data_IF_565197591512
#
_entry.id   IF_565197591512
#
_cell.length_a   1.000
_cell.length_b   1.000
_cell.length_c   1.000
_cell.angle_alpha   90.00
_cell.angle_beta   90.00
_cell.angle_gamma   90.00
#
_symmetry.space_group_name_H-M   'P 1'
#
loop_
_entity.id
_entity.type
_entity.pdbx_description
1 polymer ?
#
# COMPACT_ATOMS: atom_id res chain seq x y z
N UNK A 1 11.84 50.79 11.29
CA UNK A 1 11.35 49.20 11.66
C UNK A 1 10.27 48.99 10.30
N UNK A 2 11.29 48.41 9.64
CA UNK A 2 10.45 48.22 7.93
C UNK A 2 9.19 47.11 8.31
N UNK A 3 8.40 47.48 8.02
CA UNK A 3 7.07 46.16 8.03
C UNK A 3 7.32 45.32 6.65
N UNK A 4 7.91 43.97 7.23
CA UNK A 4 7.86 42.79 6.21
C UNK A 4 6.31 42.26 6.07
N UNK A 5 5.53 43.09 5.84
CA UNK A 5 4.01 42.12 5.65
C UNK A 5 4.32 41.13 5.03
N UNK A 6 4.69 40.39 5.09
CA UNK A 6 4.61 38.85 4.63
C UNK A 6 3.52 38.17 3.22
N UNK A 7 4.15 38.32 2.23
CA UNK A 7 3.48 38.09 1.11
C UNK A 7 3.84 36.33 1.12
N UNK A 8 3.66 35.62 2.33
CA UNK A 8 4.23 34.15 2.13
C UNK A 8 3.43 33.49 1.57
N UNK A 9 4.10 32.98 0.30
CA UNK A 9 3.68 31.85 -0.60
C UNK A 9 3.08 30.83 0.19
N UNK A 10 3.70 30.30 1.66
CA UNK A 10 3.61 29.32 2.32
C UNK A 10 2.19 28.76 2.40
N UNK A 11 1.45 29.52 2.78
CA UNK A 11 -0.34 29.36 2.99
C UNK A 11 -0.86 28.41 1.78
N UNK A 12 -1.11 29.31 0.80
CA UNK A 12 -1.48 28.63 -0.59
C UNK A 12 -1.10 27.17 -0.81
N UNK A 13 0.13 27.23 -1.17
CA UNK A 13 1.06 26.17 -1.54
C UNK A 13 1.06 24.40 -0.51
N UNK A 14 0.71 24.98 0.99
CA UNK A 14 0.26 24.02 1.78
C UNK A 14 -1.37 23.88 1.80
N UNK A 15 -2.00 24.52 1.32
CA UNK A 15 -3.14 24.18 0.84
C UNK A 15 -3.50 23.24 -0.31
N UNK A 16 -3.38 23.93 -1.40
CA UNK A 16 -2.90 22.73 -2.31
C UNK A 16 -2.26 21.25 -2.01
N UNK A 17 -1.23 21.32 -0.99
CA UNK A 17 -0.28 19.91 -0.78
C UNK A 17 -1.39 19.12 0.39
N UNK A 18 -2.33 20.03 1.12
CA UNK A 18 -3.08 19.33 1.51
C UNK A 18 -4.59 18.71 1.09
N UNK A 19 -5.00 19.61 -0.12
CA UNK A 19 -5.91 18.47 -0.46
C UNK A 19 -5.28 17.39 -1.70
N UNK A 20 -4.24 17.67 -1.98
CA UNK A 20 -3.43 16.43 -2.59
C UNK A 20 -3.75 15.13 -1.71
N UNK A 21 -2.95 15.34 -0.37
CA UNK A 21 -2.73 14.39 0.07
C UNK A 21 -4.26 13.83 1.14
N UNK A 22 -4.80 15.25 1.08
CA UNK A 22 -6.05 14.45 1.91
C UNK A 22 -7.04 13.76 0.87
N UNK A 23 -7.17 13.97 -0.46
CA UNK A 23 -7.30 12.79 -1.61
C UNK A 23 -7.09 11.26 -1.46
N UNK A 24 -5.61 10.98 -0.81
CA UNK A 24 -5.40 9.59 -0.77
C UNK A 24 -5.98 9.37 0.87
N UNK A 25 -6.17 9.80 1.67
CA UNK A 25 -6.72 9.45 2.95
C UNK A 25 -8.13 9.37 2.39
N UNK A 26 -9.18 10.35 1.87
CA UNK A 26 -10.52 9.42 1.20
C UNK A 26 -10.53 8.21 0.02
N UNK A 27 -9.13 7.95 -0.66
CA UNK A 27 -9.05 6.64 -1.12
C UNK A 27 -9.16 5.79 -0.40
N UNK A 28 -8.04 5.85 0.83
CA UNK A 28 -7.54 4.52 1.63
C UNK A 28 -8.79 4.20 2.58
N UNK A 29 -9.51 5.09 3.28
CA UNK A 29 -10.70 4.86 3.93
C UNK A 29 -11.62 4.55 3.23
N UNK A 30 -11.84 4.63 1.90
CA UNK A 30 -13.41 4.55 1.69
C UNK A 30 -13.06 2.84 1.73
N UNK A 31 -14.40 2.00 1.58
CA UNK A 31 -14.54 0.61 1.50
C UNK A 31 -15.57 0.32 0.63
N UNK A 32 -16.06 1.60 -0.67
CA UNK A 32 -16.45 0.77 -1.87
C UNK A 32 -15.22 1.26 -2.95
N UNK A 33 -14.92 -0.39 -3.45
CA UNK A 33 -14.46 -0.78 -4.64
C UNK A 33 -14.09 0.12 -6.12
N UNK A 34 -15.29 0.61 -6.11
CA UNK A 34 -16.08 1.89 -7.05
C UNK A 34 -15.81 3.35 -7.12
N UNK A 35 -14.63 3.34 -5.83
CA UNK A 35 -14.34 4.83 -5.49
C UNK A 35 -13.51 5.50 -6.36
N UNK A 36 -13.57 6.65 -6.77
CA UNK A 36 -12.65 7.22 -7.63
C UNK A 36 -12.66 8.90 -7.40
N UNK A 37 -11.66 9.74 -7.25
CA UNK A 37 -11.65 10.87 -7.30
C UNK A 37 -11.03 11.82 -8.19
N UNK A 38 -11.33 13.12 -8.51
CA UNK A 38 -10.50 14.02 -9.48
C UNK A 38 -10.46 15.05 -8.63
N UNK A 39 -9.38 15.89 -9.19
CA UNK A 39 -8.73 17.46 -8.63
C UNK A 39 -9.56 18.35 -9.79
N UNK A 40 -10.06 19.55 -8.99
CA UNK A 40 -9.82 21.02 -9.40
C UNK A 40 -11.16 20.76 -11.02
N UNK A 41 -11.81 19.61 -10.97
CA UNK A 41 -12.65 19.39 -11.46
C UNK A 41 -14.18 20.87 -11.60
N UNK A 42 -14.97 20.27 -10.58
CA UNK A 42 -16.04 21.27 -9.68
C UNK A 42 -15.61 21.87 -8.59
N UNK A 43 -15.14 20.96 -7.70
CA UNK A 43 -14.44 21.84 -6.25
C UNK A 43 -12.89 21.22 -6.55
N UNK A 44 -12.57 21.32 -5.27
CA UNK A 44 -10.97 21.16 -4.73
C UNK A 44 -10.76 19.45 -4.97
N UNK A 45 -11.86 18.87 -4.84
CA UNK A 45 -11.67 17.28 -4.93
C UNK A 45 -13.23 16.73 -5.17
N UNK A 46 -13.31 16.24 -6.04
CA UNK A 46 -14.98 15.62 -6.36
C UNK A 46 -14.21 14.34 -6.70
N UNK A 47 -15.41 13.32 -5.59
CA UNK A 47 -15.61 12.15 -5.37
C UNK A 47 -16.86 11.54 -6.30
N UNK A 48 -16.44 9.81 -6.84
CA UNK A 48 -17.65 9.08 -7.36
C UNK A 48 -17.76 7.86 -6.74
N UNK A 49 -18.50 7.24 -6.26
CA UNK A 49 -18.65 5.74 -5.55
C UNK A 49 -20.00 5.43 -5.70
N UNK A 50 -20.10 4.50 -6.43
CA UNK A 50 -21.32 3.89 -7.40
C UNK A 50 -22.52 4.63 -7.49
N UNK A 51 -23.50 5.49 -7.29
CA UNK A 51 -24.61 6.88 -7.33
C UNK A 51 -24.34 7.45 -6.21
N UNK A 52 -23.35 7.46 -5.62
CA UNK A 52 -22.94 8.50 -4.97
C UNK A 52 -21.81 9.73 -5.73
N UNK A 53 -22.31 10.72 -5.60
CA UNK A 53 -21.27 11.88 -5.93
C UNK A 53 -20.87 13.00 -5.57
N UNK A 54 -20.03 13.42 -4.75
CA UNK A 54 -19.67 14.57 -3.80
C UNK A 54 -18.78 15.45 -4.44
N UNK A 55 -18.74 16.59 -4.33
CA UNK A 55 -18.20 17.98 -4.29
C UNK A 55 -17.77 18.03 -2.96
N UNK A 56 -16.22 17.96 -2.63
CA UNK A 56 -15.56 18.54 -1.45
C UNK A 56 -14.47 19.61 -1.50
N UNK A 57 -15.02 20.67 -0.80
CA UNK A 57 -14.14 21.87 -0.62
C UNK A 57 -13.41 21.63 0.63
N UNK A 58 -12.04 21.50 0.71
CA UNK A 58 -10.68 20.94 1.23
C UNK A 58 -10.05 22.53 1.94
N UNK A 59 -10.20 22.56 3.63
CA UNK A 59 -9.34 23.95 4.00
C UNK A 59 -8.47 23.75 5.02
N UNK A 60 -7.45 23.82 4.83
CA UNK A 60 -6.16 23.92 5.68
C UNK A 60 -5.87 25.04 6.08
N UNK A 61 -5.97 25.27 7.44
CA UNK A 61 -5.82 26.15 8.35
C UNK A 61 -4.39 25.82 9.60
N UNK A 62 -3.24 27.29 9.76
CA UNK A 62 -2.68 27.03 10.17
C UNK A 62 -2.68 27.52 11.61
N UNK A 63 -3.61 27.79 11.67
CA UNK A 63 -3.92 28.75 13.14
C UNK A 63 -5.28 27.78 13.30
N UNK A 64 -5.48 27.63 15.33
CA UNK A 64 -6.71 27.47 15.70
C UNK A 64 -7.78 28.51 15.58
N UNK A 65 -8.24 27.95 14.72
CA UNK A 65 -9.74 29.10 14.38
C UNK A 65 -11.01 28.70 14.44
N UNK A 66 -11.80 29.15 14.98
CA UNK A 66 -13.20 28.30 14.68
C UNK A 66 -13.92 28.65 13.24
N UNK A 67 -14.39 28.03 12.65
CA UNK A 67 -15.53 27.90 11.35
C UNK A 67 -16.97 27.87 12.25
N UNK A 68 -17.66 29.20 11.66
CA UNK A 68 -19.20 29.93 11.89
C UNK A 68 -19.54 30.11 10.82
N UNK A 69 -20.77 30.04 10.95
CA UNK A 69 -21.94 30.54 10.42
C UNK A 69 -21.14 31.74 9.36
N UNK A 70 -20.81 32.49 10.10
CA UNK A 70 -19.86 33.78 9.66
C UNK A 70 -18.46 33.76 8.79
N UNK A 71 -18.17 32.44 8.20
CA UNK A 71 -17.09 32.85 8.04
C UNK A 71 -17.12 32.67 6.64
N UNK A 72 -16.32 33.93 5.95
CA UNK A 72 -16.30 34.24 4.76
C UNK A 72 -15.85 33.27 3.59
N UNK A 73 -15.23 32.23 4.13
CA UNK A 73 -15.27 31.21 3.07
C UNK A 73 -16.02 30.11 2.80
N UNK A 74 -16.28 30.18 4.10
CA UNK A 74 -18.09 28.83 3.99
C UNK A 74 -19.09 29.78 3.10
N UNK A 75 -18.84 31.19 3.03
CA UNK A 75 -19.83 31.40 2.17
C UNK A 75 -19.69 31.25 0.63
N UNK A 76 -18.38 31.97 0.78
CA UNK A 76 -17.89 31.46 -0.56
C UNK A 76 -17.91 29.85 -1.19
N UNK A 77 -17.43 28.83 -0.72
CA UNK A 77 -18.09 27.17 -1.01
C UNK A 77 -19.21 27.70 -0.99
N UNK A 78 -20.41 28.02 0.02
CA UNK A 78 -21.64 27.64 -0.56
C UNK A 78 -22.36 28.20 -1.85
N UNK A 79 -21.44 29.41 -2.47
CA UNK A 79 -21.82 30.03 -3.76
C UNK A 79 -21.27 29.21 -5.03
N UNK A 80 -20.22 28.65 -4.49
CA UNK A 80 -19.42 27.49 -5.45
C UNK A 80 -20.68 25.85 -5.96
N UNK A 81 -21.01 25.71 -4.35
CA UNK A 81 -21.63 24.51 -4.43
C UNK A 81 -23.73 24.71 -4.86
N UNK A 82 -23.77 25.79 -4.62
CA UNK A 82 -25.18 27.05 -5.36
C UNK A 82 -24.62 26.37 -7.04
N UNK A 83 -23.92 27.24 -7.63
CA UNK A 83 -23.65 26.87 -8.68
C UNK A 83 -23.61 25.40 -9.49
N UNK A 84 -23.35 24.67 -8.80
CA UNK A 84 -23.71 23.42 -9.15
C UNK A 84 -24.53 21.94 -8.53
N UNK A 85 -25.52 23.25 -8.00
CA UNK A 85 -26.82 22.23 -7.18
C UNK A 85 -27.88 22.34 -8.33
N UNK A 86 -28.30 21.32 -9.03
CA UNK A 86 -29.74 21.28 -9.96
C UNK A 86 -30.80 20.79 -8.75
N UNK A 87 -32.07 21.38 -8.34
CA UNK A 87 -32.80 20.72 -7.90
C UNK A 87 -33.67 19.81 -8.57
N UNK A 88 -33.54 19.70 -10.06
CA UNK A 88 -34.19 18.43 -10.70
C UNK A 88 -33.36 17.79 -11.53
N UNK A 89 -32.13 17.17 -11.10
CA UNK A 89 -31.48 16.06 -11.46
C UNK A 89 -31.61 15.07 -10.76
N UNK A 90 -31.67 13.76 -11.74
CA UNK A 90 -32.07 12.84 -10.74
C UNK A 90 -30.70 12.41 -9.90
N UNK A 91 -29.12 13.01 -10.21
CA UNK A 91 -28.20 12.16 -9.89
C UNK A 91 -28.03 13.55 -8.33
N UNK A 92 -27.73 12.50 -7.43
CA UNK A 92 -27.84 12.76 -5.92
C UNK A 92 -26.45 13.55 -5.60
N UNK A 93 -26.20 14.78 -6.41
CA UNK A 93 -24.92 15.24 -5.60
C UNK A 93 -24.93 15.71 -3.75
N UNK A 94 -23.36 15.29 -3.16
CA UNK A 94 -23.54 15.92 -1.83
C UNK A 94 -22.33 16.75 -1.96
N UNK A 95 -22.57 17.60 -1.11
CA UNK A 95 -21.23 18.57 -0.49
C UNK A 95 -20.46 18.01 0.80
N UNK A 96 -19.59 18.44 0.84
CA UNK A 96 -18.12 17.91 2.01
C UNK A 96 -17.32 19.39 2.17
N UNK A 97 -17.87 19.84 3.18
CA UNK A 97 -16.83 20.91 3.67
C UNK A 97 -15.89 20.03 4.63
N UNK A 98 -14.45 20.14 4.43
CA UNK A 98 -13.14 19.17 5.03
C UNK A 98 -12.37 20.37 5.53
N UNK A 99 -12.27 20.59 6.49
CA UNK A 99 -11.59 21.80 7.64
C UNK A 99 -10.58 21.34 8.74
N UNK A 100 -9.73 21.66 9.06
CA UNK A 100 -8.66 21.82 10.02
C UNK A 100 -9.26 22.40 11.24
N UNK A 101 -10.30 23.26 10.91
CA UNK A 101 -10.75 24.29 12.06
C UNK A 101 -11.53 23.86 13.37
N UNK A 102 -11.49 24.26 14.40
CA UNK A 102 -12.58 23.86 15.26
C UNK A 102 -14.12 23.99 14.86
N UNK A 103 -15.12 23.65 15.48
CA UNK A 103 -16.21 24.21 15.42
C UNK A 103 -17.05 24.06 17.20
N UNK A 104 -17.67 25.14 17.47
CA UNK A 104 -18.52 25.50 18.79
C UNK A 104 -19.36 24.13 18.44
N UNK A 105 -19.41 22.61 19.51
CA UNK A 105 -19.89 21.77 19.63
C UNK A 105 -21.69 22.00 19.89
N UNK A 106 -21.80 23.44 20.59
CA UNK A 106 -23.17 24.20 20.93
C UNK A 106 -23.69 24.73 19.89
N UNK A 107 -22.95 25.54 18.43
CA UNK A 107 -23.19 26.25 17.31
C UNK A 107 -23.96 25.35 16.43
N UNK A 108 -24.31 26.36 15.52
CA UNK A 108 -25.70 25.76 14.20
C UNK A 108 -24.64 24.85 13.21
N UNK A 109 -23.16 25.05 13.58
CA UNK A 109 -22.51 24.00 12.28
C UNK A 109 -22.77 22.72 13.14
N UNK A 110 -22.83 22.30 14.50
CA UNK A 110 -22.95 21.11 15.20
C UNK A 110 -23.45 19.83 14.26
N UNK A 111 -24.99 19.82 13.90
CA UNK A 111 -25.44 19.36 13.00
C UNK A 111 -25.36 18.90 11.81
N UNK A 112 -24.02 19.50 10.95
CA UNK A 112 -23.79 18.91 10.13
C UNK A 112 -23.09 17.57 10.30
N UNK A 113 -22.62 17.83 11.38
CA UNK A 113 -21.44 16.19 11.63
C UNK A 113 -22.47 14.69 11.81
N UNK A 114 -23.49 14.89 11.34
CA UNK A 114 -24.28 14.00 12.22
C UNK A 114 -25.58 13.73 10.46
N UNK A 115 -25.39 12.99 10.13
CA UNK A 115 -26.29 12.35 8.65
C UNK A 115 -27.93 12.69 9.35
N UNK A 116 -27.45 11.87 10.51
CA UNK A 116 -29.27 11.95 10.76
C UNK A 116 -30.29 12.96 11.41
N UNK A 117 -28.85 14.12 11.81
CA UNK A 117 -29.67 15.45 12.13
C UNK A 117 -30.26 16.02 11.27
N UNK A 118 -31.54 17.00 11.67
CA UNK A 118 -32.36 17.68 11.55
C UNK A 118 -30.93 18.82 11.05
N UNK A 119 -30.41 19.91 9.29
CA UNK A 119 -29.75 20.59 9.49
C UNK A 119 -30.88 21.89 9.27
N UNK A 120 -31.95 21.82 10.44
CA UNK A 120 -32.22 23.22 10.20
C UNK A 120 -31.44 24.78 11.23
N UNK A 121 -31.65 24.21 12.69
CA UNK A 121 -30.46 25.19 12.94
C UNK A 121 -29.63 25.53 12.31
N UNK A 122 -28.88 25.43 11.13
CA UNK A 122 -27.60 25.52 10.56
C UNK A 122 -28.44 26.56 9.31
N UNK A 123 -29.48 26.26 8.74
CA UNK A 123 -30.20 26.27 7.29
C UNK A 123 -30.71 28.25 8.03
N UNK A 124 -31.28 28.25 9.19
CA UNK A 124 -31.37 29.69 10.36
C UNK A 124 -30.39 30.48 10.63
N UNK A 125 -29.36 29.94 11.09
CA UNK A 125 -28.41 30.43 11.22
C UNK A 125 -27.85 31.23 9.82
N UNK A 126 -27.70 30.77 8.61
CA UNK A 126 -27.44 30.87 6.83
C UNK A 126 -28.29 32.15 6.94
N UNK A 127 -30.02 32.17 7.37
CA UNK A 127 -30.78 32.98 6.63
C UNK A 127 -30.62 33.82 7.55
N UNK A 128 -30.45 34.06 8.55
CA UNK A 128 -29.84 35.07 9.74
C UNK A 128 -28.64 35.99 9.22
N UNK A 129 -27.94 35.08 9.05
CA UNK A 129 -26.65 35.79 8.17
C UNK A 129 -26.42 36.62 7.61
N UNK A 130 -27.54 36.16 6.56
CA UNK A 130 -27.77 36.40 4.96
C UNK A 130 -28.40 37.88 4.62
N UNK A 131 -29.47 37.87 5.74
CA UNK A 131 -30.44 39.16 5.88
C UNK A 131 -29.67 40.56 6.79
N UNK A 132 -28.57 39.74 7.69
CA UNK A 132 -27.94 40.68 8.12
C UNK A 132 -26.75 41.19 7.41
N UNK A 133 -26.59 40.51 6.23
CA UNK A 133 -25.69 41.23 5.24
C UNK A 133 -25.87 42.31 4.53
N UNK A 134 -26.92 41.66 4.14
CA UNK A 134 -27.98 41.88 2.54
C UNK A 134 -28.75 43.32 3.39
N UNK A 135 -29.27 42.98 4.72
CA UNK A 135 -30.55 44.08 4.81
C UNK A 135 -29.83 44.85 6.22
N UNK A 136 -28.82 45.68 6.62
CA UNK A 136 -28.27 45.93 7.59
C UNK A 136 -29.26 46.47 8.04
N UNK A 137 -29.37 46.67 9.73
CA UNK A 137 -30.24 47.83 10.44
C UNK A 137 -29.98 49.40 10.15
N UNK A 138 -28.61 49.61 9.99
CA UNK A 138 -28.07 50.93 9.83
C UNK A 138 -28.21 51.69 8.50
N UNK A 139 -28.99 50.50 7.14
CA UNK A 139 -29.03 51.00 6.03
C UNK A 139 -27.94 51.08 5.56
N UNK A 140 -26.82 50.90 5.74
CA UNK A 140 -25.48 50.71 5.03
C UNK A 140 -25.29 49.23 4.97
N UNK A 141 -24.65 48.86 3.65
CA UNK A 141 -24.01 47.53 3.72
C UNK A 141 -23.13 47.04 4.65
N UNK A 142 -23.42 46.11 5.53
CA UNK A 142 -22.33 45.71 6.30
C UNK A 142 -21.39 45.24 5.81
N UNK A 143 -21.06 45.11 4.20
CA UNK A 143 -19.82 44.30 3.39
C UNK A 143 -20.12 45.44 1.71
N UNK A 144 -18.48 45.34 1.77
CA UNK A 144 -18.81 45.74 0.15
C UNK A 144 -19.89 44.89 -0.96
N UNK A 145 -20.23 45.38 -1.92
CA UNK A 145 -21.18 44.79 -2.40
C UNK A 145 -20.31 43.52 -3.37
N UNK A 146 -19.03 44.32 -3.89
CA UNK A 146 -17.88 43.29 -4.20
C UNK A 146 -17.36 42.01 -4.17
N UNK A 147 -17.91 41.86 -2.35
CA UNK A 147 -17.01 40.86 -1.39
C UNK A 147 -17.70 39.54 -1.58
N UNK A 148 -16.98 38.59 -1.78
CA UNK A 148 -17.44 37.41 -2.09
C UNK A 148 -18.33 36.73 -1.58
N UNK A 149 -18.11 36.85 0.07
CA UNK A 149 -19.28 36.67 1.19
C UNK A 149 -20.79 37.63 0.75
N UNK A 150 -20.53 38.60 0.04
CA UNK A 150 -22.21 39.42 -0.33
C UNK A 150 -22.57 38.50 -1.52
N UNK A 151 -21.94 38.30 -2.51
CA UNK A 151 -22.44 37.75 -3.54
C UNK A 151 -22.63 36.63 -3.24
N UNK A 152 -22.15 35.33 -2.27
CA UNK A 152 -22.70 34.26 -2.43
C UNK A 152 -24.11 34.43 -1.46
N UNK A 153 -24.19 35.40 -0.62
CA UNK A 153 -25.47 35.48 0.59
C UNK A 153 -26.77 36.35 -0.66
N UNK A 154 -26.68 36.87 -1.61
CA UNK A 154 -27.67 37.34 -2.44
C UNK A 154 -27.99 35.57 -3.08
N UNK A 155 -26.56 35.24 -3.86
CA UNK A 155 -27.47 33.98 -4.52
C UNK A 155 -27.68 32.95 -3.71
N UNK A 156 -27.69 32.88 -2.49
CA UNK A 156 -29.04 31.77 -1.46
C UNK A 156 -29.75 32.84 -1.40
N UNK A 157 -29.94 33.66 -1.20
CA UNK A 157 -31.46 34.03 -0.92
C UNK A 157 -32.21 34.48 -1.85
N UNK A 158 -31.93 33.81 -3.36
CA UNK A 158 -32.56 34.00 -4.36
C UNK A 158 -33.40 32.99 -4.42
N UNK A 159 -32.78 31.69 -4.22
CA UNK A 159 -33.92 30.59 -4.09
C UNK A 159 -34.29 30.23 -3.16
N UNK A 160 -35.51 29.08 -3.33
CA UNK A 160 -36.89 29.30 -2.39
C UNK A 160 -36.74 28.75 -1.11
N UNK A 161 -37.13 29.00 -0.50
CA UNK A 161 -36.91 28.20 0.89
C UNK A 161 -37.48 26.82 0.97
N UNK A 162 -37.66 25.98 0.14
CA UNK A 162 -37.56 24.51 -0.09
C UNK A 162 -36.74 24.36 -0.70
N UNK A 163 -36.05 24.93 -1.64
CA UNK A 163 -34.73 24.25 -2.26
C UNK A 163 -33.37 24.56 -1.16
N UNK A 164 -33.65 25.87 -0.40
CA UNK A 164 -32.53 26.07 0.55
C UNK A 164 -32.32 24.94 1.26
N UNK A 165 -33.64 24.30 1.88
CA UNK A 165 -33.76 23.12 2.63
C UNK A 165 -33.36 21.87 2.10
N UNK A 166 -33.52 21.83 0.85
CA UNK A 166 -33.52 20.06 0.19
C UNK A 166 -31.32 20.97 -0.01
N UNK A 167 -31.18 22.03 -0.46
CA UNK A 167 -29.66 21.72 -0.48
C UNK A 167 -28.64 21.50 1.06
N UNK A 168 -29.09 22.73 1.70
CA UNK A 168 -28.16 22.01 3.23
C UNK A 168 -28.61 20.45 3.73
N UNK A 169 -29.71 19.70 3.36
CA UNK A 169 -29.27 18.48 3.65
C UNK A 169 -28.41 17.83 2.64
N UNK A 170 -28.05 18.11 2.25
CA UNK A 170 -26.79 17.25 1.61
C UNK A 170 -25.41 18.05 1.82
N UNK A 171 -25.10 18.59 2.58
CA UNK A 171 -24.44 19.20 3.12
C UNK A 171 -23.77 18.56 4.30
N UNK A 172 -22.68 18.01 4.57
CA UNK A 172 -21.50 17.63 5.20
C UNK A 172 -20.38 17.94 5.85
N UNK A 173 -20.16 17.96 6.85
CA UNK A 173 -19.37 19.01 7.45
C UNK A 173 -18.17 17.77 8.36
N UNK A 174 -16.81 18.13 7.88
CA UNK A 174 -15.51 17.13 8.14
C UNK A 174 -14.41 18.22 9.33
N UNK A 175 -14.95 18.77 10.32
CA UNK A 175 -13.88 19.47 10.77
C UNK A 175 -13.26 18.79 11.89
N UNK A 176 -11.98 19.93 12.15
CA UNK A 176 -10.71 19.07 12.98
C UNK A 176 -9.87 18.30 12.47
N UNK A 177 -10.05 17.89 11.08
CA UNK A 177 -9.35 17.18 10.51
C UNK A 177 -8.05 17.30 10.76
N UNK A 178 -7.03 16.01 10.65
CA UNK A 178 -5.66 16.37 11.02
C UNK A 178 -4.78 17.70 9.57
N UNK A 179 -4.10 18.09 10.71
CA UNK A 179 -3.00 19.23 10.27
C UNK A 179 -1.90 18.55 8.98
N UNK A 180 -1.96 18.91 8.40
CA UNK A 180 -0.79 18.70 7.03
C UNK A 180 0.55 18.13 7.56
N UNK A 181 0.71 18.35 8.70
CA UNK A 181 1.88 18.00 9.37
C UNK A 181 1.76 16.36 10.22
N UNK A 182 0.24 16.34 10.04
CA UNK A 182 0.14 14.98 11.18
C UNK A 182 -0.36 13.67 9.84
N UNK A 183 -0.55 14.46 8.60
CA UNK A 183 -0.81 13.43 7.30
C UNK A 183 -0.54 11.73 7.53
N UNK A 184 1.27 12.17 7.68
CA UNK A 184 2.01 10.83 7.75
C UNK A 184 1.65 9.98 8.54
N UNK A 185 1.39 10.41 10.20
CA UNK A 185 0.84 9.68 11.05
C UNK A 185 -0.89 8.78 10.47
N UNK A 186 -1.57 9.42 10.28
CA UNK A 186 -2.75 8.88 9.82
C UNK A 186 -2.82 7.93 8.60
N UNK A 187 -1.72 7.76 7.37
CA UNK A 187 -1.47 6.90 6.35
C UNK A 187 -0.91 5.66 7.13
N UNK A 188 -0.30 5.88 7.84
CA UNK A 188 0.10 4.85 8.77
C UNK A 188 -0.42 3.96 9.57
N UNK A 189 -1.32 4.72 10.20
CA UNK A 189 -3.16 4.20 10.77
C UNK A 189 -3.87 3.51 9.71
N UNK A 190 -3.96 4.24 8.67
CA UNK A 190 -4.84 3.35 7.76
C UNK A 190 -4.23 2.13 7.35
N UNK A 191 -3.04 1.89 7.08
CA UNK A 191 -1.81 1.27 5.96
C UNK A 191 -1.58 -0.28 7.25
N UNK A 192 -1.67 -0.24 8.86
CA UNK A 192 -1.40 -0.70 9.40
C UNK A 192 -1.97 -2.05 9.37
N UNK A 193 -3.43 -2.25 9.13
CA UNK A 193 -3.83 -3.62 9.27
C UNK A 193 -3.06 -3.97 8.03
N UNK A 194 -2.36 -3.72 7.02
CA UNK A 194 -1.83 -4.38 5.66
C UNK A 194 -0.43 -4.43 6.18
N UNK A 195 0.21 -3.71 7.12
CA UNK A 195 1.98 -3.73 6.49
C UNK A 195 2.60 -4.00 8.32
N UNK A 196 3.44 -4.80 7.96
CA UNK A 196 4.18 -4.60 9.47
C UNK A 196 5.19 -3.57 10.04
N UNK A 197 5.05 -3.92 11.27
CA UNK A 197 5.19 -2.32 11.88
C UNK A 197 6.69 -1.54 11.38
N UNK A 198 7.60 -2.61 11.45
CA UNK A 198 9.24 -2.30 10.65
C UNK A 198 9.42 -1.63 9.11
N UNK A 199 8.42 -2.46 8.41
CA UNK A 199 8.07 -2.32 6.99
C UNK A 199 7.09 -0.63 6.60
N UNK A 200 6.32 -0.37 7.73
CA UNK A 200 4.91 0.26 7.80
C UNK A 200 5.43 1.88 7.20
N UNK A 201 6.61 2.45 7.95
CA UNK A 201 7.11 4.08 7.71
C UNK A 201 7.59 4.18 6.07
N UNK A 202 8.43 3.21 5.68
CA UNK A 202 8.81 3.02 4.35
C UNK A 202 8.16 2.88 3.45
N UNK A 203 6.73 2.02 3.90
CA UNK A 203 5.83 1.58 3.07
C UNK A 203 5.11 3.12 2.55
N UNK A 204 4.56 3.90 3.88
CA UNK A 204 3.90 4.80 3.77
C UNK A 204 5.00 5.96 3.29
N UNK A 205 5.85 6.16 3.27
CA UNK A 205 7.02 7.24 2.21
C UNK A 205 7.09 6.88 1.07
N UNK A 206 6.61 5.92 0.78
CA UNK A 206 6.79 5.62 -0.75
C UNK A 206 5.50 5.25 -1.54
N UNK A 207 4.27 5.48 -0.72
CA UNK A 207 3.21 5.80 -1.06
C UNK A 207 3.04 7.13 -1.26
N UNK A 208 2.95 8.44 -0.15
CA UNK A 208 2.84 9.37 -0.25
C UNK A 208 3.58 9.82 -1.85
N UNK A 209 5.08 9.85 -1.95
CA UNK A 209 6.12 9.89 -3.16
C UNK A 209 5.23 9.65 -4.44
N UNK A 210 4.51 8.57 -4.58
CA UNK A 210 4.04 8.28 -5.99
C UNK A 210 3.03 9.33 -6.18
N UNK A 211 2.46 9.03 -4.60
CA UNK A 211 0.71 9.57 -4.79
C UNK A 211 1.00 11.30 -5.24
N UNK A 212 2.04 12.33 -4.82
CA UNK A 212 2.28 13.48 -5.00
C UNK A 212 2.60 13.65 -7.09
N UNK A 213 3.21 12.50 -7.21
CA UNK A 213 3.57 12.43 -8.56
C UNK A 213 1.80 12.28 -9.56
N UNK A 214 1.42 11.04 -8.70
CA UNK A 214 0.20 10.84 -9.07
C UNK A 214 -0.87 12.28 -9.15
N UNK A 215 -1.30 12.41 -8.42
CA UNK A 215 -2.28 14.02 -8.15
C UNK A 215 -1.81 14.91 -8.81
N UNK A 216 0.09 15.32 -9.09
CA UNK A 216 0.19 16.21 -9.91
C UNK A 216 0.17 16.35 -11.56
N UNK A 217 0.03 14.94 -12.22
CA UNK A 217 -0.41 14.40 -13.33
C UNK A 217 -2.36 14.74 -13.46
N UNK A 218 -3.01 13.80 -12.64
CA UNK A 218 -4.57 14.54 -12.49
C UNK A 218 -4.39 15.72 -12.80
N UNK A 219 -4.10 17.00 -11.45
CA UNK A 219 -3.78 18.05 -12.10
C UNK A 219 -3.79 18.47 -13.62
N UNK A 220 -3.15 18.16 -14.10
CA UNK A 220 -2.56 18.72 -15.83
C UNK A 220 -3.87 17.96 -16.45
N UNK A 221 -4.75 16.67 -16.13
CA UNK A 221 -5.45 16.01 -16.96
C UNK A 221 -7.03 16.37 -15.86
N UNK A 222 -7.39 17.14 -16.25
CA UNK A 222 -8.79 17.36 -14.64
C UNK A 222 -9.74 16.61 -15.02
N UNK A 223 -9.72 15.72 -16.60
CA UNK A 223 -11.03 14.62 -16.86
C UNK A 223 -10.47 12.92 -16.34
N UNK A 224 -8.80 12.77 -16.00
CA UNK A 224 -8.47 11.90 -15.59
C UNK A 224 -8.68 11.55 -14.22
N UNK A 225 -9.62 10.44 -13.56
CA UNK A 225 -10.05 10.34 -12.50
C UNK A 225 -8.77 9.11 -11.87
N UNK A 226 -8.67 9.79 -10.47
CA UNK A 226 -7.82 8.41 -9.71
C UNK A 226 -8.32 7.20 -9.10
N UNK A 227 -8.40 5.88 -9.24
CA UNK A 227 -9.96 5.11 -9.06
C UNK A 227 -8.62 4.62 -7.48
N UNK A 228 -9.50 4.13 -6.95
CA UNK A 228 -9.06 3.47 -5.29
C UNK A 228 -8.27 1.38 -6.36
N UNK A 229 -8.67 1.51 -7.15
CA UNK A 229 -8.03 0.08 -7.46
C UNK A 229 -6.64 0.43 -7.83
N UNK A 230 -6.83 1.42 -8.45
CA UNK A 230 -5.21 1.84 -8.67
C UNK A 230 -4.29 2.04 -7.66
N UNK A 231 -4.48 2.77 -6.71
CA UNK A 231 -4.21 2.81 -4.98
C UNK A 231 -3.65 2.01 -4.72
N UNK A 232 -4.55 1.02 -4.21
CA UNK A 232 -4.37 -0.48 -3.90
C UNK A 232 -3.65 -1.70 -4.61
N UNK A 233 -3.37 -1.40 -6.17
CA UNK A 233 -2.37 -2.30 -6.76
C UNK A 233 -0.85 -1.82 -6.23
N UNK A 234 -1.05 -0.39 -6.57
CA UNK A 234 0.02 0.79 -6.06
C UNK A 234 0.86 0.01 -4.34
N UNK A 235 -0.20 0.35 -3.87
CA UNK A 235 -0.17 -0.32 -1.99
C UNK A 235 0.29 -1.81 -1.64
N UNK A 236 -0.52 -2.85 -2.79
CA UNK A 236 0.07 -4.15 -3.07
C UNK A 236 1.83 -4.02 -3.55
N UNK A 237 1.95 -3.70 -4.40
CA UNK A 237 3.14 -3.60 -4.94
C UNK A 237 4.27 -2.84 -3.91
N UNK A 238 3.87 -1.96 -3.02
CA UNK A 238 5.19 -1.71 -2.08
C UNK A 238 5.54 -2.63 -0.84
N UNK A 239 3.76 -2.90 -0.41
CA UNK A 239 4.00 -3.92 0.40
C UNK A 239 5.26 -5.42 0.17
N UNK A 240 4.44 -6.15 -1.34
CA UNK A 240 5.45 -6.88 -1.57
C UNK A 240 6.74 -6.52 -2.24
N UNK A 241 7.00 -5.17 -2.18
CA UNK A 241 8.53 -5.23 -2.58
C UNK A 241 9.33 -5.21 -1.17
N UNK A 242 8.83 -4.06 -0.12
CA UNK A 242 8.84 -4.04 1.35
C UNK A 242 9.43 -5.79 2.05
N UNK A 243 7.96 -6.57 1.77
CA UNK A 243 8.42 -7.76 2.40
C UNK A 243 9.29 -8.67 2.05
N UNK A 244 9.36 -8.81 0.84
CA UNK A 244 10.75 -9.18 -0.13
C UNK A 244 12.04 -9.11 0.70
N UNK A 245 12.22 -7.70 0.93
CA UNK A 245 13.60 -7.70 1.21
C UNK A 245 14.11 -8.19 2.28
N UNK A 246 13.65 -8.15 3.58
CA UNK A 246 14.11 -9.00 4.98
C UNK A 246 13.83 -10.40 4.92
N UNK A 247 14.63 -11.19 4.32
CA UNK A 247 14.72 -12.57 5.09
C UNK A 247 16.06 -12.83 6.28
N UNK A 248 15.37 -12.98 7.17
CA UNK A 248 16.33 -12.82 8.33
C UNK A 248 17.57 -14.14 8.25
N UNK A 249 18.94 -14.40 8.42
CA UNK A 249 19.53 -15.13 8.17
C UNK A 249 20.15 -15.74 9.84
N UNK A 250 19.22 -16.86 10.31
CA UNK A 250 19.48 -17.27 11.56
C UNK A 250 20.41 -18.30 11.63
N UNK A 251 20.66 -19.12 10.58
CA UNK A 251 20.98 -20.17 10.75
C UNK A 251 22.74 -20.80 9.87
N UNK A 252 23.26 -19.33 9.13
CA UNK A 252 24.54 -19.67 8.64
C UNK A 252 25.69 -20.08 9.55
N UNK A 253 25.69 -19.79 10.76
CA UNK A 253 26.14 -20.15 12.10
C UNK A 253 26.06 -20.71 13.21
N UNK A 254 24.71 -21.83 12.68
CA UNK A 254 24.23 -22.45 13.52
C UNK A 254 24.70 -23.94 13.21
N UNK A 255 24.96 -24.51 14.14
CA UNK A 255 25.18 -25.88 14.24
C UNK A 255 24.36 -26.69 14.79
N UNK A 256 23.91 -27.92 13.83
CA UNK A 256 22.82 -29.08 13.70
C UNK A 256 23.31 -29.76 15.53
N UNK A 257 21.77 -30.01 16.37
CA UNK A 257 22.20 -30.83 17.57
C UNK A 257 22.70 -32.09 17.30
N UNK A 258 23.52 -32.45 18.05
CA UNK A 258 24.44 -33.89 18.28
C UNK A 258 23.12 -34.80 17.94
N UNK A 259 23.89 -35.28 17.05
CA UNK A 259 22.73 -36.60 16.80
C UNK A 259 21.92 -36.98 15.27
N UNK A 260 21.59 -35.59 15.34
CA UNK A 260 20.98 -35.00 13.72
C UNK A 260 21.55 -35.58 12.61
N UNK A 261 22.75 -35.53 12.30
CA UNK A 261 24.07 -36.24 11.25
C UNK A 261 24.08 -37.57 11.19
N UNK A 262 23.35 -38.39 11.46
CA UNK A 262 23.55 -40.10 11.27
C UNK A 262 22.40 -40.53 10.52
N UNK A 263 21.30 -39.92 9.92
CA UNK A 263 20.44 -41.11 9.13
C UNK A 263 20.76 -41.50 8.01
N UNK A 264 20.65 -42.50 7.92
CA UNK A 264 21.03 -43.26 6.38
C UNK A 264 19.81 -42.25 5.60
N UNK A 265 19.24 -41.25 5.36
CA UNK A 265 18.50 -40.64 4.39
C UNK A 265 18.77 -40.88 3.25
N UNK A 266 17.64 -41.05 2.07
CA UNK A 266 17.99 -40.73 0.98
C UNK A 266 19.12 -40.18 0.01
N UNK A 267 18.98 -39.00 0.39
CA UNK A 267 20.00 -38.19 0.14
C UNK A 267 21.23 -38.22 0.49
N UNK A 268 21.67 -38.57 1.93
CA UNK A 268 23.06 -39.29 2.21
C UNK A 268 23.25 -40.76 1.28
N UNK A 269 22.39 -41.77 0.96
CA UNK A 269 22.82 -43.12 -0.05
C UNK A 269 22.94 -42.54 -1.55
N UNK A 270 22.03 -41.49 -2.07
CA UNK A 270 22.63 -40.57 -3.25
C UNK A 270 23.72 -40.20 -3.57
N UNK A 271 24.67 -39.77 -1.95
CA UNK A 271 26.03 -39.40 -2.08
C UNK A 271 26.90 -40.73 -2.15
N UNK A 272 26.38 -41.79 -1.64
CA UNK A 272 27.33 -43.25 -1.59
C UNK A 272 27.39 -43.66 -2.93
N UNK A 273 25.93 -43.74 -3.51
CA UNK A 273 26.27 -44.40 -4.75
C UNK A 273 26.93 -43.71 -6.02
N UNK A 274 27.31 -42.34 -5.40
CA UNK A 274 28.66 -41.70 -6.57
C UNK A 274 29.77 -41.55 -5.98
N UNK A 275 29.87 -42.46 -4.95
CA UNK A 275 31.49 -42.85 -4.06
C UNK A 275 31.53 -40.94 -3.25
N UNK A 276 30.86 -40.44 -2.50
CA UNK A 276 30.85 -39.38 -1.80
C UNK A 276 31.31 -39.81 -0.86
N UNK A 277 32.50 -38.96 -0.20
CA UNK A 277 33.47 -39.38 0.91
C UNK A 277 32.31 -38.11 2.42
N UNK A 278 33.24 -38.93 3.49
CA UNK A 278 32.56 -38.33 4.72
C UNK A 278 32.14 -36.71 4.73
N UNK A 279 33.27 -36.23 4.11
CA UNK A 279 32.76 -34.83 4.01
C UNK A 279 32.14 -34.57 3.42
N UNK A 280 31.65 -35.14 1.78
CA UNK A 280 30.43 -34.68 1.29
C UNK A 280 29.12 -34.60 2.06
N UNK A 281 28.86 -36.22 2.99
CA UNK A 281 27.91 -36.22 3.66
C UNK A 281 27.88 -35.13 4.74
N UNK A 282 29.09 -34.53 5.51
CA UNK A 282 29.14 -34.27 7.00
C UNK A 282 28.44 -32.27 6.02
N UNK A 283 29.12 -31.62 5.04
CA UNK A 283 28.17 -30.94 4.59
C UNK A 283 26.84 -30.93 4.24
N UNK A 284 26.81 -31.88 3.55
CA UNK A 284 25.24 -31.84 2.98
C UNK A 284 24.63 -32.09 3.99
N UNK A 285 24.61 -32.79 4.71
CA UNK A 285 23.71 -33.05 6.00
C UNK A 285 23.63 -31.72 6.99
N UNK A 286 24.67 -31.34 7.26
CA UNK A 286 24.80 -29.60 7.89
C UNK A 286 24.16 -28.38 6.91
N UNK A 287 24.04 -29.00 6.05
CA UNK A 287 23.63 -27.60 5.20
C UNK A 287 21.90 -28.17 4.77
N UNK A 288 21.49 -29.38 4.72
CA UNK A 288 20.57 -29.52 4.93
C UNK A 288 19.25 -29.10 6.06
N UNK A 289 20.01 -29.40 6.80
CA UNK A 289 19.63 -28.78 8.39
C UNK A 289 19.00 -27.59 8.60
N UNK A 290 20.35 -26.79 7.81
CA UNK A 290 20.21 -25.21 8.34
C UNK A 290 19.32 -24.53 7.35
N UNK A 291 19.45 -25.05 6.15
CA UNK A 291 18.12 -24.73 4.81
C UNK A 291 16.44 -25.36 5.60
N UNK A 292 16.60 -25.99 6.11
CA UNK A 292 15.30 -27.27 6.65
C UNK A 292 14.84 -25.68 7.68
N UNK A 293 15.44 -25.96 8.88
CA UNK A 293 15.00 -25.39 9.72
C UNK A 293 15.30 -23.30 9.34
N UNK A 294 15.99 -22.87 8.59
CA UNK A 294 15.77 -21.67 7.76
C UNK A 294 14.18 -21.67 7.21
N UNK A 295 13.83 -22.28 6.29
CA UNK A 295 12.60 -22.58 5.58
C UNK A 295 11.01 -22.48 6.42
N UNK A 296 11.13 -23.61 7.71
CA UNK A 296 10.63 -23.18 8.71
C UNK A 296 10.49 -22.23 9.45
N UNK A 297 11.51 -21.44 9.68
CA UNK A 297 11.63 -20.34 10.92
C UNK A 297 11.03 -19.04 9.43
N UNK A 298 11.26 -18.97 8.38
CA UNK A 298 10.48 -18.00 7.61
C UNK A 298 9.01 -18.23 7.73
N UNK A 299 8.75 -19.80 6.97
CA UNK A 299 6.98 -19.51 7.28
C UNK A 299 6.70 -19.26 8.39
N UNK A 300 6.84 -19.58 9.60
CA UNK A 300 6.34 -19.94 11.39
C UNK A 300 6.37 -17.70 11.27
N UNK A 301 7.59 -17.30 10.80
CA UNK A 301 7.04 -15.87 11.09
C UNK A 301 6.84 -14.97 9.86
N UNK A 302 6.00 -16.32 9.32
CA UNK A 302 5.87 -15.28 8.21
C UNK A 302 6.16 -14.22 6.78
N UNK A 303 7.67 -14.34 6.82
CA UNK A 303 8.16 -14.09 6.28
C UNK A 303 8.98 -14.47 4.60
N UNK A 304 8.06 -15.55 4.47
CA UNK A 304 8.19 -16.58 3.04
C UNK A 304 7.11 -16.99 3.04
N UNK A 305 6.64 -17.63 2.12
CA UNK A 305 5.31 -19.08 2.15
C UNK A 305 5.88 -20.15 1.21
N UNK A 306 4.56 -20.93 1.38
CA UNK A 306 5.06 -22.42 0.67
C UNK A 306 5.13 -22.06 -0.90
N UNK A 307 4.50 -20.87 -1.70
CA UNK A 307 4.80 -20.92 -3.28
C UNK A 307 6.10 -20.40 -3.63
N UNK A 308 6.83 -19.58 -2.94
CA UNK A 308 7.33 -19.35 -2.94
C UNK A 308 8.70 -20.05 -2.82
N UNK A 309 8.37 -21.12 -2.04
CA UNK A 309 9.80 -21.95 -1.42
C UNK A 309 9.90 -22.91 -2.86
N UNK A 310 8.40 -23.21 -3.44
CA UNK A 310 8.12 -24.04 -4.42
C UNK A 310 8.74 -23.76 -5.48
N UNK A 311 8.57 -22.65 -5.82
CA UNK A 311 9.49 -21.53 -7.55
C UNK A 311 10.81 -21.71 -6.92
N UNK A 312 10.87 -21.66 -5.81
CA UNK A 312 12.72 -21.73 -5.54
C UNK A 312 13.30 -22.87 -5.78
N UNK A 313 12.54 -23.86 -5.12
CA UNK A 313 12.73 -25.75 -5.35
C UNK A 313 12.75 -25.92 -7.03
N UNK A 314 11.75 -25.29 -7.64
CA UNK A 314 11.22 -25.66 -9.08
C UNK A 314 12.86 -25.01 -9.98
N UNK A 315 12.87 -24.01 -9.68
CA UNK A 315 13.75 -23.25 -10.31
C UNK A 315 15.63 -24.00 -10.15
N UNK A 316 15.70 -24.76 -9.45
CA UNK A 316 16.70 -25.56 -8.62
C UNK A 316 16.87 -26.38 -9.40
N UNK A 317 15.44 -27.08 -9.51
CA UNK A 317 15.27 -28.77 -10.00
C UNK A 317 15.71 -28.29 -11.47
N UNK A 318 15.43 -27.34 -12.04
CA UNK A 318 15.32 -27.37 -13.62
C UNK A 318 16.82 -27.14 -13.46
N UNK A 319 17.64 -26.00 -13.18
CA UNK A 319 18.97 -26.12 -12.80
C UNK A 319 19.85 -27.05 -13.02
N UNK A 320 19.61 -28.19 -12.19
CA UNK A 320 20.01 -29.65 -12.18
C UNK A 320 19.76 -30.53 -13.72
N UNK A 321 18.08 -30.25 -13.63
CA UNK A 321 17.71 -30.96 -14.94
C UNK A 321 18.65 -30.83 -16.19
N UNK A 322 19.35 -29.70 -16.72
CA UNK A 322 20.35 -29.32 -17.82
C UNK A 322 21.18 -30.23 -17.83
N UNK A 323 22.06 -29.77 -16.70
CA UNK A 323 23.38 -30.48 -16.22
C UNK A 323 23.26 -32.10 -16.57
N UNK A 324 21.97 -32.81 -15.53
CA UNK A 324 21.88 -34.41 -15.56
C UNK A 324 21.08 -34.82 -16.81
N UNK A 325 20.90 -34.07 -17.65
CA UNK A 325 20.21 -34.41 -18.98
C UNK A 325 22.01 -34.47 -19.98
N UNK A 326 22.49 -33.48 -19.94
CA UNK A 326 24.07 -33.84 -20.78
C UNK A 326 24.77 -35.44 -20.29
N UNK A 327 24.67 -35.17 -18.70
CA UNK A 327 25.76 -35.91 -18.38
C UNK A 327 24.40 -38.05 -18.62
N UNK A 328 23.41 -37.95 -19.18
CA UNK A 328 22.77 -38.96 -19.19
C UNK A 328 22.90 -39.30 -20.53
N UNK A 329 22.92 -37.96 -21.36
CA UNK A 329 23.40 -38.49 -23.10
C UNK A 329 24.96 -38.95 -23.23
N UNK A 330 25.74 -38.73 -22.29
CA UNK A 330 27.03 -38.80 -22.33
C UNK A 330 27.36 -40.60 -21.66
N UNK A 331 26.55 -40.89 -21.18
CA UNK A 331 26.26 -41.73 -19.96
C UNK A 331 26.33 -43.26 -20.71
N UNK A 332 25.13 -43.60 -21.73
CA UNK A 332 25.01 -44.66 -22.09
C UNK A 332 26.99 -45.81 -22.75
N UNK A 333 27.45 -45.05 -23.17
CA UNK A 333 28.93 -45.38 -23.16
C UNK A 333 30.08 -45.86 -21.87
N UNK A 334 29.66 -45.28 -20.84
CA UNK A 334 30.59 -45.32 -19.92
C UNK A 334 30.14 -46.59 -18.68
N UNK A 335 31.38 -47.27 -18.64
CA UNK A 335 31.39 -47.92 -17.26
C UNK A 335 31.36 -47.55 -15.93
N UNK A 336 30.40 -48.17 -15.09
CA UNK A 336 29.78 -47.64 -13.51
C UNK A 336 30.61 -47.21 -13.13
N UNK A 337 32.02 -46.90 -12.86
CA UNK A 337 32.89 -46.06 -12.05
C UNK A 337 33.18 -44.49 -12.98
N UNK A 338 33.29 -44.66 -14.07
CA UNK A 338 32.48 -43.20 -15.05
C UNK A 338 31.40 -42.75 -14.71
N UNK A 339 30.39 -43.66 -14.35
CA UNK A 339 28.97 -42.85 -14.05
C UNK A 339 29.50 -42.53 -12.81
N UNK A 340 29.73 -43.17 -11.88
CA UNK A 340 30.24 -42.69 -10.37
C UNK A 340 31.16 -40.82 -10.51
N UNK A 341 31.93 -41.20 -11.21
CA UNK A 341 32.74 -40.31 -11.52
C UNK A 341 31.88 -38.74 -11.70
N UNK A 342 30.75 -38.95 -13.39
CA UNK A 342 30.19 -37.35 -13.63
C UNK A 342 29.32 -37.26 -12.52
N UNK A 343 28.51 -38.13 -12.29
CA UNK A 343 27.63 -38.03 -11.04
C UNK A 343 28.22 -37.56 -9.64
N UNK A 344 29.69 -37.42 -9.45
CA UNK A 344 30.20 -37.32 -8.12
C UNK A 344 30.44 -35.37 -8.76
N UNK A 345 30.47 -35.18 -10.25
CA UNK A 345 31.33 -33.59 -10.15
C UNK A 345 29.89 -32.79 -10.25
N UNK A 346 28.79 -33.68 -10.11
CA UNK A 346 27.32 -32.65 -10.60
C UNK A 346 27.26 -32.55 -8.86
N UNK A 347 27.34 -33.41 -8.12
CA UNK A 347 27.55 -33.32 -6.68
C UNK A 347 28.18 -32.18 -6.43
N UNK A 348 29.68 -32.21 -6.47
CA UNK A 348 30.40 -31.09 -6.60
C UNK A 348 30.06 -29.84 -7.02
N UNK A 349 29.59 -29.68 -7.87
CA UNK A 349 28.82 -28.70 -8.53
C UNK A 349 27.88 -28.17 -7.60
N UNK A 350 26.97 -28.74 -7.13
CA UNK A 350 25.64 -28.74 -6.41
C UNK A 350 26.22 -27.33 -5.11
N UNK A 351 27.69 -28.16 -4.59
CA UNK A 351 28.02 -27.58 -2.77
C UNK A 351 29.07 -26.39 -3.31
N UNK A 352 30.00 -26.25 -4.72
CA UNK A 352 30.80 -25.03 -4.44
C UNK A 352 30.33 -24.03 -5.52
N UNK A 353 29.40 -24.63 -6.93
CA UNK A 353 29.16 -23.51 -7.85
C UNK A 353 27.77 -23.30 -7.62
N UNK A 354 26.88 -24.00 -7.75
CA UNK A 354 25.32 -23.64 -7.72
C UNK A 354 25.13 -22.67 -6.82
N UNK A 355 25.83 -22.72 -5.51
CA UNK A 355 25.65 -21.19 -4.65
C UNK A 355 26.01 -19.64 -5.27
N UNK A 356 26.64 -19.70 -5.94
CA UNK A 356 27.22 -18.65 -6.62
C UNK A 356 26.86 -18.09 -8.07
N UNK A 357 26.10 -19.07 -9.07
CA UNK A 357 25.92 -19.26 -10.55
C UNK A 357 24.15 -19.31 -10.35
N UNK A 358 24.28 -19.81 -9.05
CA UNK A 358 22.04 -19.52 -9.53
C UNK A 358 21.76 -18.41 -8.89
N UNK A 359 20.65 -17.74 -9.20
CA UNK A 359 19.74 -17.00 -8.53
C UNK A 359 19.21 -17.42 -7.54
N UNK A 360 19.36 -16.32 -6.08
CA UNK A 360 19.28 -16.34 -4.81
C UNK A 360 17.54 -16.42 -4.54
N UNK A 361 16.83 -16.69 -3.86
CA UNK A 361 15.57 -16.89 -3.26
C UNK A 361 14.82 -15.28 -3.80
N UNK A 362 15.73 -14.60 -3.14
CA UNK A 362 15.29 -13.21 -2.81
C UNK A 362 16.55 -12.37 -3.16
N UNK A 363 16.51 -11.15 -3.82
CA UNK A 363 17.33 -10.49 -3.64
C UNK A 363 17.91 -9.44 -2.50
N UNK A 364 19.32 -9.80 -2.58
CA UNK A 364 20.23 -9.08 -1.32
C UNK A 364 20.44 -10.85 -0.30
N UNK A 365 19.83 -11.71 -0.64
CA UNK A 365 20.09 -13.29 0.14
C UNK A 365 21.80 -14.07 -0.67
N UNK A 366 22.42 -14.05 0.37
CA UNK A 366 23.84 -14.74 -0.26
C UNK A 366 24.54 -15.74 0.51
N UNK A 367 23.60 -16.03 1.18
CA UNK A 367 24.11 -17.55 2.03
C UNK A 367 23.85 -18.76 1.29
N UNK A 368 25.18 -19.29 1.57
CA UNK A 368 25.32 -20.22 0.17
C UNK A 368 25.11 -21.51 0.63
N UNK A 369 24.68 -21.94 2.18
CA UNK A 369 23.74 -23.00 2.84
C UNK A 369 22.65 -23.31 2.80
N UNK A 370 21.60 -21.78 1.54
CA UNK A 370 20.06 -22.39 1.20
C UNK A 370 20.15 -23.11 0.31
N UNK A 371 20.98 -22.78 -0.86
CA UNK A 371 21.37 -23.44 -2.32
C UNK A 371 21.81 -24.81 -1.72
N UNK A 372 22.67 -25.18 -1.35
CA UNK A 372 23.21 -26.60 -1.06
C UNK A 372 22.34 -27.26 -0.19
N UNK A 373 21.75 -26.84 0.84
CA UNK A 373 20.51 -27.80 1.58
C UNK A 373 19.30 -27.68 0.42
N UNK A 374 18.92 -26.97 0.26
CA UNK A 374 18.03 -27.38 -0.89
C UNK A 374 18.25 -27.88 -1.99
N UNK A 375 19.25 -28.36 -2.38
CA UNK A 375 19.99 -29.83 -2.94
C UNK A 375 19.91 -31.01 -2.43
N UNK A 376 19.91 -30.85 -1.16
CA UNK A 376 19.85 -32.38 -0.20
C UNK A 376 18.26 -32.52 -0.16
N UNK A 377 17.69 -31.07 0.42
CA UNK A 377 16.15 -31.39 0.31
C UNK A 377 15.98 -32.28 -0.95
N UNK A 378 15.56 -31.70 -2.19
CA UNK A 378 15.11 -32.30 -3.16
C UNK A 378 15.52 -33.53 -3.74
N UNK A 379 17.08 -33.74 -3.09
CA UNK A 379 17.76 -35.06 -3.08
C UNK A 379 16.97 -36.33 -2.63
N UNK A 380 16.78 -35.86 -1.19
CA UNK A 380 16.19 -36.58 -0.77
C UNK A 380 14.72 -37.04 -0.85
N UNK A 381 13.98 -36.26 -1.68
CA UNK A 381 12.42 -36.53 -2.01
C UNK A 381 13.13 -37.33 -3.27
N UNK A 382 13.67 -37.46 -3.96
CA UNK A 382 14.24 -38.19 -5.29
C UNK A 382 13.51 -37.20 -6.74
N UNK A 383 13.53 -35.71 -6.08
CA UNK A 383 13.46 -35.01 -7.58
C UNK A 383 15.09 -34.52 -7.69
N UNK A 384 15.55 -34.87 -7.39
CA UNK A 384 17.47 -34.77 -8.11
C UNK A 384 17.88 -35.60 -7.77
N UNK A 385 18.70 -36.29 -8.65
CA UNK A 385 19.83 -37.37 -8.42
C UNK A 385 21.10 -37.10 -8.75
N UNK A 386 21.99 -38.32 -8.24
CA UNK A 386 23.40 -37.69 -8.80
C UNK A 386 24.02 -38.94 -9.32
N UNK A 387 23.40 -40.19 -9.49
CA UNK A 387 23.77 -41.07 -10.49
C UNK A 387 23.01 -41.45 -11.48
N UNK A 388 23.71 -41.18 -12.72
CA UNK A 388 22.82 -41.34 -13.91
C UNK A 388 21.68 -42.38 -13.80
N UNK A 389 21.90 -43.21 -12.68
CA UNK A 389 20.31 -44.50 -12.87
C UNK A 389 20.03 -44.29 -10.98
N UNK A 390 19.96 -43.30 -10.43
CA UNK A 390 19.57 -43.13 -9.24
C UNK A 390 18.32 -43.75 -9.07
N UNK A 391 17.25 -43.09 -9.96
CA UNK A 391 16.16 -43.88 -9.71
C UNK A 391 15.86 -45.07 -9.68
N UNK A 392 16.53 -46.17 -10.47
CA UNK A 392 16.64 -47.14 -10.41
C UNK A 392 17.13 -48.01 -9.55
N UNK A 393 18.55 -47.18 -8.88
CA UNK A 393 19.25 -48.01 -7.53
C UNK A 393 18.90 -47.64 -6.47
N UNK A 394 18.04 -46.66 -6.26
CA UNK A 394 17.07 -46.21 -4.80
C UNK A 394 15.23 -46.79 -4.92
N UNK A 395 14.99 -47.47 -6.27
CA UNK A 395 13.87 -48.16 -6.16
C UNK A 395 13.99 -49.73 -5.48
N UNK A 396 15.40 -50.45 -5.68
CA UNK A 396 15.47 -51.53 -4.93
C UNK A 396 15.93 -51.84 -3.52
N UNK A 397 15.99 -50.50 -2.54
CA UNK A 397 16.11 -50.47 -1.15
C UNK A 397 14.66 -50.51 -0.88
N UNK A 398 13.58 -50.21 -1.39
CA UNK A 398 12.19 -49.80 -0.52
C UNK A 398 11.77 -51.41 -0.51
N UNK A 399 12.35 -52.80 -0.99
CA UNK A 399 11.96 -53.83 -0.91
C UNK A 399 12.07 -54.45 0.37
#
# INVERSE_FOLDING_TARGET
>A
MTDTSSHSASGPKLGYYYQAVYGLILILENSDDSFSLRFEALDDIETHAGETHCLSQVHHSLNDSYLTEKTEKLWHTINIWLGAYDPESSERLNFQYITTNKIDPSGPLACLKDSQSSNLEFLEALRKEAERVLNPESGKPSLNKDSKKYKACLEFSKITKTEQQNFIQRIFLFPQTPKVGEVNVLIKKVISPFTLPESRNLIAQQLLEWWDTRAFFSLLNPDESISKIEVTKKLNELISNNFNSHLTDDFSHATPPNGSLVDLDTATKQIILVDGSSGHISRASRDKWRATSQREKWLDENLSNSYELAIFDSRLAEEWEDLFITMIDESDELTEQQKKTEGRKLLDWSHSSAPSQLPSIREGWREPFLVRGTYQILSGEKRVGWHPDYESLLSDDDK
#
